data_IF_740980222376
#
_entry.id   IF_740980222376
#
_cell.length_a   1.000
_cell.length_b   1.000
_cell.length_c   1.000
_cell.angle_alpha   90.00
_cell.angle_beta   90.00
_cell.angle_gamma   90.00
#
_symmetry.space_group_name_H-M   'P 1'
#
loop_
_entity.id
_entity.type
_entity.pdbx_description
1 polymer ?
#
# COMPACT_ATOMS: atom_id res chain seq x y z
N UNK A 1 -4.42 10.87 -15.88
CA UNK A 1 -4.21 11.12 -14.36
C UNK A 1 -2.78 10.60 -14.54
N UNK A 2 -1.96 11.17 -13.81
CA UNK A 2 -0.45 10.21 -13.52
C UNK A 2 -0.73 10.17 -11.86
N UNK A 3 0.46 8.87 -11.72
CA UNK A 3 0.83 8.18 -10.67
C UNK A 3 1.52 9.31 -9.35
N UNK A 4 1.94 10.60 -9.70
CA UNK A 4 2.31 11.69 -8.81
C UNK A 4 1.07 12.39 -8.73
N UNK A 5 -0.44 12.17 -9.31
CA UNK A 5 -1.54 12.61 -8.72
C UNK A 5 -2.36 11.87 -7.44
N UNK A 6 -2.08 11.07 -7.36
CA UNK A 6 -2.72 10.05 -6.00
C UNK A 6 -1.85 9.36 -5.49
N UNK A 7 -0.55 9.54 -5.45
CA UNK A 7 0.22 8.84 -4.71
C UNK A 7 0.37 9.51 -3.72
N UNK A 8 0.84 8.48 -1.83
CA UNK A 8 1.28 9.41 -1.15
C UNK A 8 2.45 9.28 -1.08
N UNK A 9 2.81 10.78 -0.48
CA UNK A 9 4.15 11.26 -0.06
C UNK A 9 4.99 10.95 1.14
N UNK A 10 3.76 10.38 2.19
CA UNK A 10 4.25 10.07 3.33
C UNK A 10 4.58 8.23 3.62
N UNK A 11 5.73 8.04 3.35
CA UNK A 11 6.04 6.80 3.32
C UNK A 11 6.44 6.37 4.58
N UNK A 12 5.84 5.29 4.94
CA UNK A 12 6.30 4.68 5.83
C UNK A 12 7.77 3.17 6.20
N UNK A 13 8.53 4.19 6.45
CA UNK A 13 9.79 3.56 6.11
C UNK A 13 10.35 2.81 7.45
N UNK A 14 10.72 1.46 7.32
CA UNK A 14 11.25 0.65 9.01
C UNK A 14 12.18 -0.22 8.36
N UNK A 15 13.47 -0.56 8.96
CA UNK A 15 14.10 -1.31 9.30
C UNK A 15 14.01 -2.73 9.03
N UNK A 16 14.68 -3.43 8.33
CA UNK A 16 14.66 -5.02 8.33
C UNK A 16 15.05 -6.02 9.28
N UNK A 17 15.51 -5.11 10.60
CA UNK A 17 15.50 -6.21 11.97
C UNK A 17 14.34 -5.69 12.86
N UNK A 18 13.48 -4.59 12.84
CA UNK A 18 11.87 -4.42 13.25
C UNK A 18 11.13 -5.85 13.06
N UNK A 19 10.93 -6.19 14.36
CA UNK A 19 9.82 -7.17 14.24
C UNK A 19 8.12 -7.50 13.27
N UNK A 20 7.80 -8.53 12.82
CA UNK A 20 6.22 -7.88 12.55
C UNK A 20 5.48 -7.30 13.36
N UNK A 21 5.42 -7.62 15.04
CA UNK A 21 4.28 -7.14 15.61
C UNK A 21 4.89 -5.28 15.60
N UNK A 22 5.84 -4.92 15.90
CA UNK A 22 6.46 -3.50 15.66
C UNK A 22 5.65 -2.73 14.31
N UNK A 23 6.18 -3.49 13.03
CA UNK A 23 5.90 -3.32 11.49
C UNK A 23 4.21 -3.04 11.86
N UNK A 24 3.69 -3.95 12.35
CA UNK A 24 2.22 -3.87 12.25
C UNK A 24 1.50 -3.12 12.78
N UNK A 25 1.79 -2.66 13.91
CA UNK A 25 1.76 -1.53 15.46
C UNK A 25 2.16 -0.18 14.19
N UNK A 26 2.75 0.33 13.27
CA UNK A 26 3.45 1.54 12.58
C UNK A 26 2.52 1.33 12.00
N UNK A 27 2.40 0.57 10.92
CA UNK A 27 1.36 0.42 9.94
C UNK A 27 -0.28 0.99 10.39
N UNK A 28 -0.79 -0.05 11.40
CA UNK A 28 -1.72 0.37 11.31
C UNK A 28 -2.24 2.18 12.24
N UNK A 29 -1.57 2.40 13.12
CA UNK A 29 -0.87 3.55 13.94
C UNK A 29 -0.99 4.57 12.34
N UNK A 30 -0.52 4.40 11.47
CA UNK A 30 -0.28 5.50 10.28
C UNK A 30 -1.69 4.95 8.96
N UNK A 31 -2.29 3.99 9.48
CA UNK A 31 -3.48 3.51 8.49
C UNK A 31 -2.96 3.01 7.26
N UNK A 32 -1.68 2.57 6.86
CA UNK A 32 -1.54 1.50 5.68
C UNK A 32 -1.44 0.64 5.55
N UNK A 33 -1.28 0.22 4.42
CA UNK A 33 -1.63 -1.41 4.85
C UNK A 33 -0.08 -1.89 3.88
N UNK A 34 1.34 -0.71 3.81
CA UNK A 34 2.46 -1.16 3.48
C UNK A 34 3.97 -0.05 3.90
N UNK A 35 4.54 -1.16 4.50
CA UNK A 35 5.92 -0.08 4.72
C UNK A 35 7.06 -0.32 3.54
N UNK A 36 7.96 0.33 3.26
CA UNK A 36 9.48 0.52 2.43
C UNK A 36 10.12 -0.27 3.89
N UNK A 37 10.97 -1.37 3.40
CA UNK A 37 12.31 -1.78 4.06
C UNK A 37 13.61 -1.35 3.40
N UNK A 38 14.09 -0.65 4.67
CA UNK A 38 15.35 0.08 4.16
C UNK A 38 16.85 -0.68 5.29
N UNK A 39 17.59 -1.13 3.81
CA UNK A 39 18.46 -1.77 4.87
C UNK A 39 19.81 -0.39 4.23
N UNK A 40 20.67 -0.60 5.60
CA UNK A 40 21.49 0.82 5.32
C UNK A 40 22.59 0.11 4.95
N UNK A 41 22.81 -1.44 5.05
CA UNK A 41 23.94 -2.13 4.46
C UNK A 41 24.21 -2.46 3.44
N UNK A 42 22.64 -2.56 2.34
CA UNK A 42 22.58 -2.86 0.99
C UNK A 42 21.81 -1.74 0.06
N UNK A 43 21.86 -1.51 -1.00
CA UNK A 43 21.58 -0.95 -2.15
C UNK A 43 20.04 -1.42 -2.24
N UNK A 44 19.36 -0.53 -2.23
CA UNK A 44 17.77 -0.86 -2.73
C UNK A 44 16.92 -0.87 -1.39
N UNK A 45 15.74 -1.24 -1.79
CA UNK A 45 14.46 -1.26 -0.91
C UNK A 45 13.78 -2.47 -1.14
N UNK A 46 12.93 -3.03 0.31
CA UNK A 46 12.04 -3.83 0.26
C UNK A 46 11.13 -2.91 0.03
N UNK A 47 9.36 -4.42 -0.36
CA UNK A 47 8.25 -3.55 0.46
C UNK A 47 8.06 -4.56 1.52
N UNK A 48 7.44 -4.25 2.92
CA UNK A 48 6.31 -5.04 3.83
C UNK A 48 5.08 -4.42 3.50
N UNK A 49 3.88 -5.89 3.75
CA UNK A 49 2.90 -5.34 3.28
C UNK A 49 1.88 -6.09 4.34
N UNK A 50 0.64 -6.07 4.64
CA UNK A 50 0.05 -6.82 5.59
C UNK A 50 -0.23 -7.52 4.69
N UNK A 51 -0.06 -8.17 4.01
CA UNK A 51 -0.59 -9.48 3.36
C UNK A 51 0.88 -10.24 3.66
N UNK A 52 1.91 -10.27 3.56
CA UNK A 52 2.86 -10.54 4.22
C UNK A 52 3.25 -10.73 5.37
N UNK A 53 2.41 -10.10 6.78
CA UNK A 53 2.26 -10.17 8.00
C UNK A 53 0.99 -11.31 8.06
N UNK A 54 0.03 -11.40 7.26
CA UNK A 54 -0.92 -12.33 7.22
C UNK A 54 -0.67 -13.66 7.04
N UNK A 55 0.47 -13.68 6.02
CA UNK A 55 0.95 -15.13 5.70
C UNK A 55 1.54 -15.73 6.56
N UNK A 56 2.85 -15.08 7.31
CA UNK A 56 3.66 -15.09 8.04
C UNK A 56 2.82 -16.03 9.28
N UNK A 57 1.47 -15.22 9.93
CA UNK A 57 0.61 -15.61 10.97
C UNK A 57 -0.35 -16.85 10.67
N UNK A 58 -0.53 -16.50 9.52
CA UNK A 58 -1.16 -17.68 9.02
C UNK A 58 -0.16 -19.77 8.68
N UNK A 59 0.84 -19.17 8.78
CA UNK A 59 1.66 -20.39 8.97
C UNK A 59 2.38 -20.94 10.23
N UNK A 60 1.46 -20.01 11.49
CA UNK A 60 2.43 -20.16 12.76
C UNK A 60 3.00 -19.57 13.19
N UNK A 61 4.21 -18.60 12.83
CA UNK A 61 4.84 -17.81 12.80
C UNK A 61 4.82 -16.83 13.74
N UNK A 62 5.43 -16.81 15.02
CA UNK A 62 5.28 -15.84 15.62
C UNK A 62 5.72 -14.29 15.38
N UNK A 63 4.93 -13.21 15.52
CA UNK A 63 5.14 -12.47 14.78
C UNK A 63 6.32 -10.93 15.69
N UNK A 64 6.54 -11.58 17.24
CA UNK A 64 7.24 -10.88 17.77
C UNK A 64 9.15 -11.26 18.00
N UNK A 65 9.19 -12.19 17.01
CA UNK A 65 10.12 -12.94 17.06
C UNK A 65 10.82 -13.23 15.32
N UNK A 66 9.90 -13.06 14.03
CA UNK A 66 9.89 -12.83 13.08
C UNK A 66 10.14 -10.88 12.53
N UNK A 67 11.07 -11.28 12.07
CA UNK A 67 11.43 -9.27 11.12
C UNK A 67 11.08 -9.35 10.05
N UNK A 68 10.91 -8.04 9.74
CA UNK A 68 10.72 -7.53 8.62
C UNK A 68 11.20 -8.10 7.55
N UNK A 69 12.92 -7.88 7.67
CA UNK A 69 13.46 -8.22 6.44
C UNK A 69 13.63 -9.53 6.27
N UNK A 70 13.17 -10.92 6.87
CA UNK A 70 12.48 -12.39 6.26
C UNK A 70 11.26 -12.04 5.54
N UNK A 71 10.67 -11.38 5.52
CA UNK A 71 8.95 -11.24 5.06
C UNK A 71 9.06 -10.47 3.93
N UNK A 72 9.87 -9.37 3.85
CA UNK A 72 9.18 -8.18 2.26
C UNK A 72 10.05 -8.95 1.23
N UNK A 73 9.39 -8.61 0.19
CA UNK A 73 9.97 -8.41 -1.49
C UNK A 73 10.57 -7.61 -1.15
N UNK A 74 11.76 -8.29 -1.75
CA UNK A 74 12.71 -7.74 -1.97
C UNK A 74 12.79 -7.10 -3.64
N UNK A 75 12.74 -7.77 -4.97
CA UNK A 75 12.02 -7.73 -5.76
C UNK A 75 11.30 -6.40 -5.84
N UNK A 76 11.36 -5.51 -5.99
CA UNK A 76 10.48 -4.43 -5.83
C UNK A 76 9.75 -3.85 -7.36
N UNK A 77 8.80 -3.81 -7.52
CA UNK A 77 8.55 -3.46 -8.58
C UNK A 77 7.91 -1.54 -8.55
N UNK A 78 8.95 -0.69 -9.67
CA UNK A 78 9.38 0.70 -9.19
C UNK A 78 7.92 1.09 -10.21
N UNK A 79 7.28 2.27 -9.52
CA UNK A 79 7.19 3.23 -10.82
C UNK A 79 7.79 4.81 -10.89
N UNK A 80 7.26 5.35 -12.09
CA UNK A 80 7.81 6.59 -12.19
C UNK A 80 6.25 7.61 -11.84
N UNK A 81 6.99 8.92 -11.05
CA UNK A 81 5.39 10.01 -11.17
C UNK A 81 4.87 10.31 -12.43
N UNK A 82 5.47 10.13 -13.46
CA UNK A 82 4.76 10.13 -14.62
C UNK A 82 3.85 9.14 -15.50
N UNK A 83 3.79 8.05 -14.65
CA UNK A 83 2.96 6.69 -15.41
C UNK A 83 1.62 7.06 -14.89
N UNK A 84 1.20 6.63 -15.85
CA UNK A 84 -0.35 6.89 -16.18
C UNK A 84 -1.30 5.63 -15.04
N UNK A 85 -2.10 6.60 -14.18
CA UNK A 85 -2.77 5.71 -13.26
C UNK A 85 -3.40 4.06 -13.35
N UNK A 86 -3.32 3.97 -15.21
CA UNK A 86 -4.00 3.04 -15.98
C UNK A 86 -3.27 1.98 -16.08
N UNK A 87 -1.86 2.43 -16.03
CA UNK A 87 -0.39 1.71 -16.33
C UNK A 87 -0.09 1.02 -15.37
N UNK A 88 -0.34 1.99 -13.99
CA UNK A 88 -0.05 1.26 -12.82
C UNK A 88 -0.72 0.30 -12.22
N UNK A 89 -2.24 0.76 -12.41
CA UNK A 89 -3.35 0.03 -12.15
C UNK A 89 -3.40 -2.13 -12.86
N UNK A 90 -2.46 -1.99 -14.05
CA UNK A 90 -1.89 -3.11 -14.97
C UNK A 90 -1.46 -3.71 -14.59
N UNK A 91 -0.23 -2.75 -13.96
CA UNK A 91 0.93 -3.49 -13.33
C UNK A 91 0.56 -4.49 -12.15
N UNK A 92 0.25 -3.56 -11.29
CA UNK A 92 -0.25 -3.87 -10.10
C UNK A 92 -1.26 -5.37 -9.93
N UNK A 93 -2.05 -5.41 -11.00
CA UNK A 93 -3.26 -6.60 -11.13
C UNK A 93 -2.24 -7.65 -12.33
N UNK A 94 -1.68 -8.06 -13.14
CA UNK A 94 -0.72 -9.02 -13.96
C UNK A 94 0.72 -9.09 -12.57
N UNK A 95 0.89 -8.30 -11.52
CA UNK A 95 1.37 -8.69 -10.58
C UNK A 95 1.12 -9.44 -9.24
N UNK A 96 -0.14 -9.28 -9.39
CA UNK A 96 -0.71 -9.70 -8.15
C UNK A 96 -0.55 -9.33 -6.70
N UNK A 97 0.28 -8.09 -6.41
CA UNK A 97 0.23 -7.28 -5.78
C UNK A 97 -1.08 -5.38 -5.78
N UNK A 98 -0.53 -5.01 -4.52
CA UNK A 98 -1.31 -3.90 -4.31
C UNK A 98 -0.81 -2.44 -3.89
N UNK A 99 0.28 -2.57 -4.21
CA UNK A 99 1.42 -1.56 -4.36
C UNK A 99 2.41 -1.22 -5.09
N UNK A 100 2.72 -0.27 -5.40
CA UNK A 100 3.95 0.01 -6.17
C UNK A 100 4.48 1.55 -5.04
N UNK A 101 6.34 1.15 -5.12
CA UNK A 101 6.87 2.10 -5.11
C UNK A 101 7.23 2.80 -5.75
N UNK A 102 7.23 4.39 -5.49
CA UNK A 102 7.59 5.43 -6.86
C UNK A 102 8.56 5.90 -6.43
N UNK A 103 9.75 5.98 -7.59
CA UNK A 103 10.76 6.61 -7.50
C UNK A 103 11.11 7.89 -8.25
N UNK A 104 12.28 8.31 -7.95
CA UNK A 104 12.45 9.33 -8.68
C UNK A 104 13.73 9.40 -8.83
N UNK A 105 14.81 9.29 -9.73
CA UNK A 105 16.17 8.73 -9.89
C UNK A 105 16.44 7.78 -9.18
N UNK A 106 16.97 7.37 -8.26
CA UNK A 106 17.26 6.65 -7.11
C UNK A 106 16.32 6.63 -5.95
N UNK A 107 15.99 7.83 -5.54
CA UNK A 107 14.85 8.17 -4.22
C UNK A 107 13.96 7.39 -4.41
N UNK A 108 13.16 7.10 -2.81
CA UNK A 108 11.97 7.34 -3.18
C UNK A 108 11.24 7.89 -2.97
N UNK A 109 10.60 8.50 -3.59
CA UNK A 109 9.09 10.06 -3.53
C UNK A 109 7.59 9.72 -3.07
N UNK A 110 7.18 8.22 -2.77
CA UNK A 110 6.04 8.05 -2.97
C UNK A 110 5.79 6.74 -2.52
N UNK A 111 4.77 6.25 -2.42
CA UNK A 111 3.93 4.95 -2.47
C UNK A 111 2.45 5.08 -2.80
N UNK A 112 2.50 4.35 -4.32
CA UNK A 112 0.84 3.95 -4.60
C UNK A 112 0.50 2.68 -4.62
N UNK A 113 -1.33 3.25 -3.75
CA UNK A 113 -1.93 1.62 -3.12
C UNK A 113 -2.75 1.84 -4.61
N UNK A 114 -3.31 0.38 -4.65
CA UNK A 114 -4.61 0.38 -5.44
C UNK A 114 -6.13 0.98 -5.03
N UNK A 115 -5.91 1.03 -3.36
CA UNK A 115 -7.22 2.41 -2.72
C UNK A 115 -6.97 3.73 -3.37
N UNK A 116 -5.64 4.03 -3.50
CA UNK A 116 -5.17 5.40 -3.93
C UNK A 116 -5.69 5.70 -5.29
N UNK A 117 -5.69 4.50 -6.49
CA UNK A 117 -6.18 4.40 -7.64
C UNK A 117 -7.61 4.61 -7.61
N UNK A 118 -8.32 3.27 -6.86
CA UNK A 118 -9.72 4.10 -6.86
C UNK A 118 -10.21 5.46 -6.10
N UNK A 119 -9.98 5.83 -4.95
CA UNK A 119 -10.32 7.11 -4.76
C UNK A 119 -9.69 8.16 -5.98
N UNK A 120 -8.71 7.87 -6.38
CA UNK A 120 -8.50 9.23 -7.97
C UNK A 120 -9.85 9.06 -9.16
N UNK A 121 -10.04 7.34 -9.43
CA UNK A 121 -10.80 7.21 -10.53
C UNK A 121 -12.29 8.17 -10.06
N UNK A 122 -12.49 7.48 -8.38
CA UNK A 122 -13.90 8.03 -8.01
C UNK A 122 -13.88 9.36 -8.05
N UNK A 123 -12.91 10.19 -7.58
CA UNK A 123 -12.98 11.28 -7.69
C UNK A 123 -13.60 11.87 -9.00
N UNK A 124 -12.63 11.75 -10.14
CA UNK A 124 -12.87 12.04 -11.43
C UNK A 124 -14.24 11.92 -12.07
N UNK A 125 -15.16 11.22 -11.62
CA UNK A 125 -15.82 10.17 -11.86
C UNK A 125 -17.64 11.41 -11.25
N UNK A 126 -16.66 12.04 -10.23
CA UNK A 126 -18.43 12.46 -9.66
C UNK A 126 -18.02 13.99 -10.59
N UNK A 127 -18.98 14.28 -11.66
CA UNK A 127 -19.34 15.70 -12.02
C UNK A 127 -20.26 16.23 -10.87
N UNK A 128 -20.32 17.83 -10.89
CA UNK A 128 -20.97 18.39 -10.16
C UNK A 128 -22.75 18.04 -10.22
N UNK A 129 -22.99 17.07 -10.40
CA UNK A 129 -24.50 16.43 -10.09
C UNK A 129 -24.82 15.91 -8.60
N UNK A 130 -23.78 15.68 -7.84
CA UNK A 130 -24.00 15.06 -6.71
C UNK A 130 -24.70 15.43 -5.70
N UNK A 131 -25.52 16.92 -5.62
CA UNK A 131 -26.18 17.28 -5.31
C UNK A 131 -27.73 16.37 -4.41
N UNK A 132 -28.40 15.38 -5.48
CA UNK A 132 -29.44 14.56 -5.58
C UNK A 132 -28.97 13.05 -5.42
N UNK A 133 -28.93 12.70 -4.91
CA UNK A 133 -29.02 10.99 -4.12
C UNK A 133 -27.99 10.49 -3.07
N UNK A 134 -27.86 11.43 -1.90
CA UNK A 134 -27.57 11.00 -0.51
C UNK A 134 -28.45 9.78 -0.37
N UNK A 135 -28.85 8.92 -0.73
CA UNK A 135 -29.86 7.55 -0.30
C UNK A 135 -28.94 6.49 -1.26
N UNK A 136 -28.00 6.12 -0.34
CA UNK A 136 -27.35 4.93 -0.12
C UNK A 136 -28.64 4.02 0.83
N UNK A 137 -28.79 3.06 0.50
CA UNK A 137 -29.77 2.13 1.27
C UNK A 137 -29.76 1.84 2.04
N UNK A 138 -30.88 1.91 3.48
CA UNK A 138 -30.58 1.12 4.58
C UNK A 138 -30.02 -0.17 4.71
N UNK A 139 -29.84 -0.90 4.04
CA UNK A 139 -28.52 -2.23 3.94
C UNK A 139 -27.71 -2.09 4.24
N UNK A 140 -26.79 -1.29 4.51
CA UNK A 140 -25.44 -1.29 5.36
C UNK A 140 -25.15 -1.47 6.46
N UNK A 141 -26.40 -1.26 7.30
CA UNK A 141 -26.79 -0.98 8.53
C UNK A 141 -26.56 -2.71 9.02
N UNK A 142 -27.40 -3.77 8.67
CA UNK A 142 -27.60 -4.93 8.57
C UNK A 142 -26.65 -5.79 9.02
N UNK A 143 -25.26 -5.30 8.90
CA UNK A 143 -24.22 -6.24 8.69
C UNK A 143 -23.44 -5.77 10.10
N UNK A 144 -23.29 -4.60 10.80
CA UNK A 144 -22.76 -4.52 12.31
C UNK A 144 -23.20 -5.41 13.47
N UNK A 145 -24.42 -5.93 13.43
CA UNK A 145 -24.51 -6.71 14.40
C UNK A 145 -24.40 -8.00 14.26
N UNK A 146 -23.56 -9.03 13.58
CA UNK A 146 -22.84 -10.20 14.16
C UNK A 146 -21.41 -10.66 14.79
#
# INVERSE_FOLDING_TARGET
MKVADGMSLQVLSIGPAHTLREAARMMAARHVGAAVVVNPDHAGVGILTERDILKSVASGQNPDTEVAGDHCTQDVVFAARDWTMEGAAAVMVRGGFRHLVVVEGHEVVGLLSMRDIVRCWSAARIPAQANAQANAPDSAQAFRSA
#
